data_IF_920184029207
#
_entry.id   IF_920184029207
#
_cell.length_a   1.000
_cell.length_b   1.000
_cell.length_c   1.000
_cell.angle_alpha   90.00
_cell.angle_beta   90.00
_cell.angle_gamma   90.00
#
_symmetry.space_group_name_H-M   'P 1'
#
loop_
_entity.id
_entity.type
_entity.pdbx_description
1 polymer ?
#
# COMPACT_ATOMS: atom_id res chain seq x y z
N UNK A 1 5.16 30.49 -5.97
CA UNK A 1 4.21 29.35 -5.69
C UNK A 1 2.94 29.30 -5.27
N UNK A 2 2.35 28.73 -5.66
CA UNK A 2 0.51 28.57 -5.71
C UNK A 2 -0.15 29.62 -3.98
N UNK A 3 1.13 29.47 -2.83
CA UNK A 3 0.32 29.50 -1.39
C UNK A 3 1.00 31.07 -1.63
N UNK A 4 2.25 32.01 -2.16
CA UNK A 4 2.74 33.18 -2.08
C UNK A 4 2.15 34.00 -2.68
N UNK A 5 1.55 33.61 -4.18
CA UNK A 5 0.59 34.57 -5.48
C UNK A 5 -0.50 34.40 -4.98
N UNK A 6 -1.15 35.22 -5.18
CA UNK A 6 -2.63 35.52 -4.89
C UNK A 6 -3.61 35.39 -6.52
N UNK A 7 -2.66 36.28 -6.95
CA UNK A 7 -2.62 35.79 -8.88
C UNK A 7 -2.95 34.82 -9.38
N UNK A 8 -1.84 34.01 -8.66
CA UNK A 8 -1.28 32.76 -9.27
C UNK A 8 -2.42 31.42 -9.00
N UNK A 9 -2.61 31.74 -7.87
CA UNK A 9 -3.67 30.81 -7.05
C UNK A 9 -5.07 31.41 -7.80
N UNK A 10 -5.29 32.68 -8.20
CA UNK A 10 -6.85 32.79 -8.64
C UNK A 10 -7.22 32.06 -10.24
N UNK A 11 -6.34 32.19 -10.97
CA UNK A 11 -6.01 31.87 -11.98
C UNK A 11 -5.66 29.95 -11.64
N UNK A 12 -5.27 29.51 -11.09
CA UNK A 12 -5.76 27.70 -11.00
C UNK A 12 -7.18 27.66 -10.49
N UNK A 13 -7.68 28.51 -9.29
CA UNK A 13 -9.05 28.19 -8.96
C UNK A 13 -9.38 28.33 -10.18
N UNK A 14 -9.83 29.67 -10.97
CA UNK A 14 -10.71 29.59 -12.18
C UNK A 14 -10.57 29.13 -13.21
N UNK A 15 -8.98 27.72 -13.32
CA UNK A 15 -8.78 26.78 -14.39
C UNK A 15 -9.52 25.33 -13.88
N UNK A 16 -9.15 25.26 -12.62
CA UNK A 16 -9.88 24.27 -11.65
C UNK A 16 -11.17 24.31 -11.58
N UNK A 17 -11.71 23.73 -11.45
CA UNK A 17 -13.34 24.12 -10.88
C UNK A 17 -14.04 22.57 -9.95
N UNK A 18 -13.16 21.59 -10.27
CA UNK A 18 -13.56 20.69 -9.91
C UNK A 18 -12.16 19.60 -9.65
N UNK A 19 -11.81 19.37 -8.01
CA UNK A 19 -10.45 19.06 -7.86
C UNK A 19 -11.19 17.22 -7.24
N UNK A 20 -10.23 16.17 -8.10
CA UNK A 20 -10.71 14.75 -7.25
C UNK A 20 -9.67 14.42 -6.95
N UNK A 21 -8.97 13.53 -5.89
CA UNK A 21 -7.39 13.58 -4.80
C UNK A 21 -8.15 11.79 -4.84
N UNK A 22 -7.05 11.36 -5.31
CA UNK A 22 -7.70 9.78 -4.97
C UNK A 22 -5.99 9.74 -3.46
N UNK A 23 -6.16 8.06 -3.22
CA UNK A 23 -5.81 8.08 -1.92
C UNK A 23 -5.00 9.12 -0.57
N UNK A 24 -6.61 9.71 -0.54
CA UNK A 24 -6.29 10.21 0.78
C UNK A 24 -5.64 10.55 1.40
N UNK A 25 -5.88 9.99 2.24
CA UNK A 25 -4.92 9.42 3.36
C UNK A 25 -3.83 9.14 3.19
N UNK A 26 -3.18 9.43 2.43
CA UNK A 26 -1.65 9.04 1.91
C UNK A 26 -0.85 10.94 1.82
N UNK A 27 -1.78 11.58 1.92
CA UNK A 27 -1.29 13.29 1.82
C UNK A 27 -0.67 13.76 2.91
N UNK A 28 0.02 14.54 2.55
CA UNK A 28 1.05 15.32 3.69
C UNK A 28 -0.05 16.76 3.96
N UNK A 29 0.78 17.21 5.03
CA UNK A 29 0.31 18.83 5.34
C UNK A 29 0.15 19.59 4.35
N UNK A 30 1.19 19.82 3.17
CA UNK A 30 1.41 20.75 2.20
C UNK A 30 0.81 20.41 0.93
N UNK A 31 0.72 19.05 0.89
CA UNK A 31 -1.01 18.25 -0.57
C UNK A 31 -1.91 18.86 0.05
N UNK A 32 -2.27 18.66 1.10
CA UNK A 32 -3.92 18.77 2.19
C UNK A 32 -4.10 20.70 1.80
N UNK A 33 -2.80 21.14 2.26
CA UNK A 33 -2.76 22.84 2.18
C UNK A 33 -3.01 23.05 0.61
N UNK A 34 -2.52 22.58 0.11
CA UNK A 34 -2.78 23.02 -1.71
C UNK A 34 -4.59 22.36 -2.36
N UNK A 35 -4.78 21.49 -1.68
CA UNK A 35 -6.39 21.16 -1.91
C UNK A 35 -7.38 22.19 -1.62
N UNK A 36 -7.02 22.53 -0.10
CA UNK A 36 -7.96 23.09 0.60
C UNK A 36 -7.52 24.65 -0.06
N UNK A 37 -6.47 25.54 -0.77
CA UNK A 37 -6.38 26.88 -1.29
C UNK A 37 -7.38 26.58 -2.78
N UNK A 38 -6.99 25.26 -3.22
CA UNK A 38 -7.70 25.86 -4.92
C UNK A 38 -8.82 25.46 -4.43
N UNK A 39 -9.55 24.46 -3.57
CA UNK A 39 -10.82 24.61 -3.43
C UNK A 39 -11.61 25.48 -3.30
N UNK A 40 -11.27 26.49 -2.03
CA UNK A 40 -11.91 27.53 -1.02
C UNK A 40 -12.57 28.04 -1.66
N UNK A 41 -12.69 28.68 -2.76
CA UNK A 41 -14.30 29.26 -2.79
C UNK A 41 -15.34 28.50 -4.03
N UNK A 42 -14.93 27.25 -4.30
CA UNK A 42 -16.16 26.55 -5.11
C UNK A 42 -16.41 25.17 -4.42
N UNK A 43 -15.51 24.83 -3.43
CA UNK A 43 -15.61 23.61 -2.23
C UNK A 43 -16.14 22.65 -3.38
N UNK A 44 -15.73 22.23 -4.98
CA UNK A 44 -16.12 21.56 -5.08
C UNK A 44 -14.70 20.31 -5.54
N UNK A 45 -14.86 19.70 -4.30
CA UNK A 45 -13.74 18.43 -3.99
C UNK A 45 -14.47 16.86 -3.92
N UNK A 46 -13.84 16.01 -4.70
CA UNK A 46 -14.17 15.22 -4.02
C UNK A 46 -12.81 14.01 -3.66
N UNK A 47 -12.65 13.21 -2.82
CA UNK A 47 -11.89 12.68 -1.74
C UNK A 47 -12.01 11.28 -2.32
N UNK A 48 -10.94 10.53 -2.51
CA UNK A 48 -11.60 8.86 -2.84
C UNK A 48 -10.20 8.45 -1.66
N UNK A 49 -10.30 7.62 -0.85
CA UNK A 49 -9.27 6.70 0.12
C UNK A 49 -9.54 5.98 0.98
N UNK A 50 -8.69 5.37 1.64
CA UNK A 50 -9.09 4.48 2.37
C UNK A 50 -8.23 4.45 3.70
N UNK A 51 -8.70 5.16 5.34
CA UNK A 51 -8.05 5.25 6.13
C UNK A 51 -7.49 4.27 6.41
N UNK A 52 -7.78 2.56 6.68
CA UNK A 52 -7.29 1.43 6.94
C UNK A 52 -6.09 1.38 6.57
N UNK A 53 -5.89 1.43 4.81
CA UNK A 53 -4.67 1.91 4.28
C UNK A 53 -3.56 2.31 4.59
N UNK A 54 -3.26 4.02 5.81
CA UNK A 54 -2.82 5.01 5.89
C UNK A 54 -1.97 4.31 6.67
N UNK A 55 -0.50 4.15 5.95
CA UNK A 55 0.78 3.48 6.44
C UNK A 55 2.14 4.48 5.66
N UNK A 56 2.01 5.47 5.31
CA UNK A 56 2.54 6.01 4.95
C UNK A 56 2.96 7.47 6.02
N UNK A 57 2.52 7.50 7.28
CA UNK A 57 3.02 8.41 8.47
C UNK A 57 4.51 8.86 8.34
N UNK A 58 5.43 7.29 8.00
CA UNK A 58 6.82 7.93 7.74
C UNK A 58 7.06 8.97 6.98
N UNK A 59 6.62 8.96 5.98
CA UNK A 59 6.50 10.32 4.74
C UNK A 59 6.30 11.41 4.87
N UNK A 60 5.29 11.33 6.08
CA UNK A 60 4.76 12.77 6.54
C UNK A 60 3.60 12.71 6.38
N UNK A 61 2.58 11.73 5.75
CA UNK A 61 0.72 11.91 5.32
C UNK A 61 0.55 11.66 6.73
N UNK A 62 -0.74 12.66 6.72
CA UNK A 62 -1.22 12.50 8.10
C UNK A 62 -2.52 12.21 7.77
N UNK A 63 -3.10 10.71 8.55
CA UNK A 63 -4.47 10.82 8.19
C UNK A 63 -5.59 11.43 8.81
N UNK A 64 -5.46 12.16 9.74
CA UNK A 64 -6.41 13.45 10.16
C UNK A 64 -6.64 14.18 9.01
N UNK A 65 -6.36 13.84 7.84
CA UNK A 65 -6.72 14.85 6.91
C UNK A 65 -8.23 14.40 6.09
N UNK A 66 -8.22 13.03 6.09
CA UNK A 66 -9.46 12.07 5.50
C UNK A 66 -10.50 11.48 6.88
N UNK A 67 -9.96 11.96 8.10
CA UNK A 67 -10.71 11.33 9.00
C UNK A 67 -11.49 12.54 9.52
N UNK A 68 -11.03 13.97 9.06
CA UNK A 68 -11.34 15.08 9.43
C UNK A 68 -12.29 16.08 8.69
N UNK A 69 -11.91 15.40 7.20
CA UNK A 69 -12.45 15.29 5.75
C UNK A 69 -14.02 16.62 5.77
N UNK A 70 -14.65 16.13 6.61
CA UNK A 70 -16.50 16.18 6.65
C UNK A 70 -16.45 17.81 7.85
N UNK A 71 -15.19 17.77 8.97
CA UNK A 71 -15.45 18.83 9.50
C UNK A 71 -15.11 20.38 8.88
N UNK A 72 -13.62 20.26 7.73
CA UNK A 72 -13.27 21.03 7.22
C UNK A 72 -13.98 21.19 5.95
N UNK A 73 -14.76 20.44 5.19
CA UNK A 73 -16.07 20.82 4.26
C UNK A 73 -17.29 20.22 4.67
N UNK A 74 -18.10 20.95 5.69
CA UNK A 74 -19.58 20.58 6.57
C UNK A 74 -20.83 20.02 5.58
N UNK A 75 -20.62 20.57 4.20
CA UNK A 75 -21.96 19.80 3.37
C UNK A 75 -21.22 18.53 2.71
N UNK A 76 -20.11 18.09 2.98
CA UNK A 76 -19.71 16.86 2.52
C UNK A 76 -20.51 15.62 2.31
N UNK A 77 -20.80 14.82 1.32
CA UNK A 77 -21.75 13.37 1.30
C UNK A 77 -20.73 12.49 1.17
N UNK A 78 -20.85 12.00 2.27
CA UNK A 78 -19.90 10.38 2.29
C UNK A 78 -20.47 9.18 1.80
N UNK A 79 -19.82 8.45 1.08
CA UNK A 79 -20.06 7.05 0.17
C UNK A 79 -19.00 6.42 0.66
N UNK A 80 -19.52 4.94 1.48
CA UNK A 80 -18.95 4.33 1.67
C UNK A 80 -18.68 2.73 0.68
N UNK A 81 -17.86 2.47 0.24
CA UNK A 81 -17.80 1.23 -0.57
C UNK A 81 -17.67 0.45 0.19
N UNK A 82 -18.11 -0.62 0.33
CA UNK A 82 -17.91 -1.89 1.33
C UNK A 82 -18.00 -2.91 0.51
N UNK A 83 -18.21 -3.12 -0.44
CA UNK A 83 -18.23 -4.51 -1.31
C UNK A 83 -16.47 -4.36 -2.10
N UNK A 84 -15.64 -6.51 -1.59
CA UNK A 84 -14.98 -6.26 -2.21
C UNK A 84 -15.18 -7.17 -3.29
N UNK A 85 -14.77 -7.01 -4.28
CA UNK A 85 -14.49 -7.68 -5.59
C UNK A 85 -13.25 -8.39 -5.97
N UNK A 86 -12.14 -8.00 -5.00
CA UNK A 86 -10.44 -8.73 -5.15
C UNK A 86 -10.67 -9.79 -4.89
N UNK A 87 -11.20 -9.61 -3.35
CA UNK A 87 -10.56 -11.12 -2.50
C UNK A 87 -11.91 -11.91 -1.94
N UNK A 88 -11.68 -13.07 -1.44
CA UNK A 88 -12.45 -14.48 -1.14
C UNK A 88 -12.75 -13.79 0.36
N UNK A 89 -13.74 -14.51 0.84
CA UNK A 89 -14.53 -14.22 2.13
C UNK A 89 -13.43 -14.38 3.56
N UNK A 90 -12.85 -15.16 3.34
CA UNK A 90 -12.13 -15.51 4.25
C UNK A 90 -10.91 -14.64 4.77
N UNK A 91 -10.32 -13.73 3.36
CA UNK A 91 -9.24 -12.89 3.38
C UNK A 91 -10.09 -11.14 4.27
N UNK A 92 -10.94 -11.31 3.46
CA UNK A 92 -11.80 -10.19 4.05
C UNK A 92 -12.15 -9.92 5.63
N UNK A 93 -12.59 -11.15 6.07
CA UNK A 93 -13.45 -11.41 7.17
C UNK A 93 -12.14 -11.40 8.07
N UNK A 94 -10.76 -11.84 7.85
CA UNK A 94 -9.64 -11.46 8.17
C UNK A 94 -9.06 -10.19 8.27
N UNK A 95 -9.19 -9.34 7.44
CA UNK A 95 -8.66 -8.02 7.44
C UNK A 95 -9.31 -6.97 8.21
N UNK A 96 -11.17 -7.46 7.97
CA UNK A 96 -12.20 -6.63 9.09
C UNK A 96 -12.04 -6.66 10.51
N UNK A 97 -11.65 -8.10 11.05
CA UNK A 97 -10.92 -8.61 12.34
C UNK A 97 -9.62 -7.93 12.77
N UNK A 98 -8.92 -7.49 11.97
CA UNK A 98 -7.62 -6.94 11.72
C UNK A 98 -7.87 -5.41 12.03
N UNK A 99 -8.20 -4.75 11.26
CA UNK A 99 -8.63 -3.21 11.16
C UNK A 99 -10.02 -2.92 12.37
N UNK A 100 -10.35 -4.11 12.94
CA UNK A 100 -11.45 -3.50 13.97
C UNK A 100 -10.11 -3.06 15.10
N UNK A 101 -9.16 -3.21 15.37
CA UNK A 101 -8.54 -2.65 16.63
C UNK A 101 -8.22 -1.54 16.74
N UNK A 102 -8.18 -0.81 15.73
CA UNK A 102 -8.06 0.34 15.14
C UNK A 102 -9.17 1.55 16.15
N UNK A 103 -8.71 2.08 16.93
CA UNK A 103 -9.36 3.12 17.48
C UNK A 103 -9.51 4.07 16.43
N UNK A 104 -9.20 4.83 16.06
CA UNK A 104 -9.02 5.87 15.08
C UNK A 104 -9.71 5.45 13.61
N UNK A 105 -10.65 5.58 12.88
CA UNK A 105 -10.95 4.88 11.78
C UNK A 105 -12.09 5.41 11.39
N UNK A 106 -12.83 5.35 10.09
CA UNK A 106 -13.91 5.71 9.48
C UNK A 106 -14.71 3.64 9.49
N UNK A 107 -15.59 3.90 10.47
CA UNK A 107 -16.12 2.65 10.64
C UNK A 107 -17.03 2.52 9.23
N UNK A 108 -16.31 1.20 8.79
CA UNK A 108 -17.48 0.37 7.44
C UNK A 108 -17.29 -1.43 7.93
N UNK A 109 -17.73 -1.80 6.96
CA UNK A 109 -17.65 -3.40 7.07
C UNK A 109 -18.01 -3.78 5.85
N UNK A 110 -16.24 -3.82 5.26
CA UNK A 110 -16.19 -4.85 3.83
C UNK A 110 -16.29 -6.24 3.88
N UNK A 111 -16.98 -6.01 2.74
CA UNK A 111 -17.75 -7.97 2.01
C UNK A 111 -17.51 -8.18 0.84
N UNK A 112 -17.35 -9.69 1.14
CA UNK A 112 -17.31 -9.83 -0.31
C UNK A 112 -18.63 -11.38 -0.83
N UNK A 113 -18.99 -11.13 -2.16
CA UNK A 113 -20.06 -11.77 -2.65
C UNK A 113 -18.83 -13.25 -3.09
N UNK A 114 -17.70 -13.08 -3.28
CA UNK A 114 -17.02 -13.96 -3.59
C UNK A 114 -17.03 -15.22 -2.79
N UNK A 115 -16.71 -16.70 -3.09
CA UNK A 115 -16.45 -17.72 -2.56
C UNK A 115 -15.57 -17.90 -0.97
N UNK A 116 -16.10 -18.69 -0.31
CA UNK A 116 -15.39 -18.75 1.16
C UNK A 116 -14.14 -18.28 0.61
N UNK A 117 -12.76 -19.35 -0.06
CA UNK A 117 -12.10 -19.63 -0.04
C UNK A 117 -11.15 -20.65 0.37
N UNK A 118 -9.50 -20.42 0.68
CA UNK A 118 -8.90 -20.93 0.94
C UNK A 118 -8.59 -20.49 2.48
N UNK A 119 -8.11 -21.19 3.38
CA UNK A 119 -7.95 -20.92 5.05
C UNK A 119 -6.58 -20.63 4.89
N UNK A 120 -6.31 -19.05 5.27
CA UNK A 120 -5.07 -18.11 6.27
C UNK A 120 -4.69 -19.16 6.79
N UNK A 121 -2.99 -19.90 5.97
CA UNK A 121 -2.04 -20.64 6.67
C UNK A 121 -0.94 -19.88 7.48
N UNK A 122 -0.84 -20.07 8.57
CA UNK A 122 0.00 -19.14 9.54
C UNK A 122 1.32 -19.96 9.97
N UNK A 123 2.42 -19.65 9.72
CA UNK A 123 3.99 -20.52 9.45
C UNK A 123 4.68 -19.60 10.63
N UNK A 124 5.73 -20.34 11.67
CA UNK A 124 6.31 -19.84 12.48
C UNK A 124 7.54 -20.18 12.10
N UNK A 125 8.79 -19.73 12.24
CA UNK A 125 10.08 -19.88 11.84
C UNK A 125 11.20 -19.55 12.84
N UNK A 126 12.26 -20.48 13.50
CA UNK A 126 13.10 -19.66 13.91
C UNK A 126 13.77 -18.87 13.67
N UNK A 127 14.46 -18.85 12.12
CA UNK A 127 15.18 -17.97 11.74
C UNK A 127 14.65 -17.58 10.15
N UNK A 128 15.35 -15.98 9.78
CA UNK A 128 14.87 -15.93 8.48
C UNK A 128 15.20 -16.56 7.42
N UNK A 129 16.07 -17.82 7.66
CA UNK A 129 16.94 -18.47 6.67
C UNK A 129 15.44 -19.47 6.55
N UNK A 130 15.01 -19.88 7.50
CA UNK A 130 13.84 -20.68 7.42
C UNK A 130 12.95 -20.51 6.78
N UNK A 131 12.58 -18.65 7.27
CA UNK A 131 11.46 -18.38 6.60
C UNK A 131 11.25 -18.30 5.34
N UNK A 132 12.61 -18.12 4.79
CA UNK A 132 12.72 -18.26 3.22
C UNK A 132 12.61 -19.05 2.69
N UNK A 133 12.84 -20.47 3.16
CA UNK A 133 12.72 -21.74 2.52
C UNK A 133 11.44 -22.27 2.41
N UNK A 134 10.64 -21.45 3.71
CA UNK A 134 9.81 -22.15 4.11
C UNK A 134 8.09 -21.43 2.83
N UNK A 135 8.34 -20.30 2.91
CA UNK A 135 8.13 -19.78 1.65
C UNK A 135 8.40 -19.93 0.23
N UNK A 136 9.48 -20.59 -0.11
CA UNK A 136 9.84 -20.78 -1.20
C UNK A 136 9.12 -22.57 -1.69
N UNK A 137 9.31 -23.30 -0.69
CA UNK A 137 8.80 -24.86 -0.12
C UNK A 137 7.39 -24.58 -1.10
N UNK A 138 6.61 -23.35 -0.50
CA UNK A 138 5.16 -23.46 -0.55
C UNK A 138 4.89 -23.12 -2.03
N UNK A 139 5.47 -22.11 -2.53
CA UNK A 139 5.41 -21.93 -3.68
C UNK A 139 5.53 -22.69 -4.37
N UNK A 140 6.83 -24.12 -4.30
CA UNK A 140 6.85 -25.22 -5.13
C UNK A 140 6.08 -26.24 -5.23
N UNK A 141 5.13 -26.38 -4.29
CA UNK A 141 4.69 -27.13 -3.54
C UNK A 141 2.82 -26.64 -4.35
N UNK A 142 2.46 -25.79 -4.67
CA UNK A 142 1.50 -24.98 -5.14
C UNK A 142 1.69 -24.98 -6.32
N UNK A 143 2.84 -24.72 -7.18
CA UNK A 143 2.68 -24.78 -8.41
C UNK A 143 2.70 -26.53 -9.16
N UNK A 144 3.02 -27.33 -8.10
CA UNK A 144 2.92 -28.83 -8.45
C UNK A 144 1.41 -29.00 -8.34
N UNK A 145 0.77 -29.17 -7.40
CA UNK A 145 -0.74 -29.45 -7.14
C UNK A 145 -1.43 -28.48 -8.09
N UNK A 146 -1.60 -27.23 -8.23
CA UNK A 146 -2.33 -26.27 -8.25
C UNK A 146 -1.98 -25.46 -9.61
N UNK A 147 -1.43 -25.85 -10.26
CA UNK A 147 -0.33 -25.48 -11.78
C UNK A 147 0.02 -24.20 -11.97
N UNK A 148 0.00 -23.24 -10.98
CA UNK A 148 0.03 -21.93 -10.53
C UNK A 148 1.42 -21.59 -11.28
N UNK A 149 1.20 -20.23 -11.77
CA UNK A 149 2.38 -19.57 -12.63
C UNK A 149 3.19 -19.00 -11.66
N UNK A 150 4.40 -18.43 -12.07
CA UNK A 150 5.63 -17.88 -11.02
C UNK A 150 4.97 -16.53 -10.87
N UNK A 151 4.02 -15.95 -11.64
CA UNK A 151 3.53 -14.64 -11.74
C UNK A 151 2.62 -14.08 -10.80
N UNK A 152 1.77 -15.58 -10.57
CA UNK A 152 0.54 -15.94 -9.67
C UNK A 152 0.90 -15.49 -8.09
N UNK A 153 1.84 -15.66 -7.45
CA UNK A 153 2.44 -15.23 -6.62
C UNK A 153 3.24 -14.01 -5.95
N UNK A 154 2.96 -13.54 -4.68
CA UNK A 154 3.89 -12.08 -4.65
C UNK A 154 3.92 -12.40 -3.26
N UNK A 155 5.52 -11.64 -2.96
CA UNK A 155 5.75 -11.87 -1.18
C UNK A 155 5.65 -10.13 -0.99
N UNK A 156 5.03 -10.11 -0.25
CA UNK A 156 4.93 -8.77 0.77
C UNK A 156 6.11 -9.19 1.75
N UNK A 157 7.09 -7.95 1.93
CA UNK A 157 7.76 -7.75 3.63
C UNK A 157 7.74 -6.17 3.93
N UNK A 158 7.90 -6.50 5.23
CA UNK A 158 7.86 -5.18 5.96
C UNK A 158 9.15 -3.93 5.61
N UNK A 159 10.30 -4.64 5.63
CA UNK A 159 11.63 -3.66 5.65
C UNK A 159 12.23 -4.35 3.98
N UNK A 160 13.14 -3.29 2.75
CA UNK A 160 14.08 -3.97 2.26
C UNK A 160 14.91 -4.78 2.32
N UNK A 161 15.02 -4.89 3.77
CA UNK A 161 16.24 -5.60 4.22
C UNK A 161 15.96 -7.48 4.67
N UNK A 162 14.57 -7.89 4.38
CA UNK A 162 13.90 -8.92 4.39
C UNK A 162 14.21 -9.58 2.88
N UNK A 163 14.03 -8.87 1.78
CA UNK A 163 14.11 -9.05 0.49
C UNK A 163 15.31 -10.34 0.20
N UNK A 164 16.07 -9.96 0.71
CA UNK A 164 17.48 -10.68 0.50
C UNK A 164 17.64 -12.59 0.74
N UNK A 165 16.79 -12.61 2.04
CA UNK A 165 16.39 -13.83 2.19
C UNK A 165 15.75 -14.59 1.55
N UNK A 166 14.67 -13.84 0.95
CA UNK A 166 13.90 -14.39 -0.12
C UNK A 166 14.40 -14.78 -1.74
N UNK A 167 15.33 -13.92 -1.94
CA UNK A 167 16.09 -13.68 -3.45
C UNK A 167 17.06 -15.09 -2.90
N UNK A 168 17.70 -15.30 -1.83
CA UNK A 168 18.88 -15.73 -1.77
C UNK A 168 18.18 -17.17 -2.13
N UNK A 169 17.00 -17.50 -1.58
CA UNK A 169 16.18 -18.71 -1.39
C UNK A 169 15.83 -19.49 -2.54
N UNK A 170 15.30 -18.39 -3.18
CA UNK A 170 14.70 -18.65 -4.80
C UNK A 170 15.88 -18.92 -5.61
N UNK A 171 16.84 -18.05 -5.33
CA UNK A 171 18.27 -18.25 -6.43
C UNK A 171 18.12 -19.73 -6.08
N UNK A 172 18.61 -20.30 -4.76
CA UNK A 172 19.61 -21.59 -4.75
C UNK A 172 18.66 -22.59 -5.57
N UNK A 173 16.82 -22.60 -5.73
CA UNK A 173 16.20 -23.26 -6.77
C UNK A 173 16.13 -23.29 -7.94
N UNK A 174 16.63 -21.69 -8.57
CA UNK A 174 16.26 -21.32 -10.08
C UNK A 174 14.86 -21.05 -9.94
N UNK A 175 14.50 -20.36 -9.25
CA UNK A 175 13.30 -19.70 -9.17
C UNK A 175 13.28 -18.47 -9.32
N UNK A 176 12.32 -18.09 -11.24
CA UNK A 176 12.47 -16.45 -11.24
C UNK A 176 11.95 -15.42 -10.37
N UNK A 177 12.16 -14.42 -10.16
CA UNK A 177 11.71 -13.20 -9.40
C UNK A 177 11.95 -12.11 -10.02
N UNK A 178 11.01 -11.38 -9.40
CA UNK A 178 11.24 -9.53 -10.16
C UNK A 178 10.84 -9.18 -8.61
N UNK A 179 11.60 -7.63 -8.62
CA UNK A 179 11.43 -6.98 -7.33
C UNK A 179 11.08 -6.00 -7.37
N UNK A 180 10.23 -5.39 -7.07
CA UNK A 180 9.03 -3.70 -7.00
C UNK A 180 9.54 -2.82 -6.04
N UNK A 181 9.71 -1.71 -6.11
CA UNK A 181 10.13 -0.64 -5.14
C UNK A 181 11.76 -0.03 -4.49
N UNK A 182 12.45 -1.19 -4.97
CA UNK A 182 13.98 -1.26 -4.73
C UNK A 182 14.74 -2.57 -5.77
N UNK A 183 16.06 -1.92 -4.99
CA UNK A 183 17.41 -2.08 -6.33
C UNK A 183 17.20 -3.85 -5.44
N UNK A 184 17.14 -5.16 -6.08
CA UNK A 184 17.79 -5.73 -5.65
C UNK A 184 18.67 -5.58 -4.56
N UNK A 185 19.21 -6.25 -3.87
CA UNK A 185 20.05 -6.93 -2.69
C UNK A 185 21.61 -6.48 -3.39
N UNK A 186 21.56 -7.34 -4.47
CA UNK A 186 23.23 -7.58 -5.11
C UNK A 186 23.12 -6.05 -6.61
N UNK A 187 22.25 -5.55 -6.62
CA UNK A 187 22.12 -4.46 -7.71
C UNK A 187 22.89 -3.26 -6.83
N UNK A 188 22.51 -3.23 -5.43
CA UNK A 188 23.41 -2.10 -4.73
C UNK A 188 24.56 -1.69 -4.57
N UNK A 189 24.69 -0.62 -5.57
CA UNK A 189 26.11 -0.11 -5.65
C UNK A 189 27.39 -0.68 -4.32
N UNK A 190 26.96 -0.46 -3.15
CA UNK A 190 28.11 -1.15 -1.70
C UNK A 190 28.19 -2.12 -1.90
N UNK A 191 27.40 -3.11 -3.14
CA UNK A 191 27.62 -4.86 -2.79
C UNK A 191 28.55 -4.93 -3.97
N UNK A 192 28.03 -4.46 -5.07
CA UNK A 192 28.72 -3.97 -6.11
C UNK A 192 29.97 -3.87 -6.10
N UNK A 193 31.11 -2.68 -5.15
CA UNK A 193 32.12 -2.15 -5.05
C UNK A 193 32.87 -3.31 -4.37
N UNK A 194 32.02 -4.00 -3.01
CA UNK A 194 32.56 -5.37 -1.97
C UNK A 194 33.17 -6.01 -3.00
N UNK A 195 32.50 -6.97 -4.32
CA UNK A 195 32.31 -7.85 -5.21
C UNK A 195 33.76 -7.53 -5.86
N UNK A 196 34.15 -5.81 -6.23
CA UNK A 196 35.41 -5.80 -7.51
C UNK A 196 36.38 -5.95 -6.22
N UNK A 197 36.26 -5.25 -5.03
CA UNK A 197 37.50 -5.25 -4.09
C UNK A 197 37.64 -6.91 -3.89
N UNK A 198 37.21 -7.70 -3.92
CA UNK A 198 37.37 -9.12 -3.76
C UNK A 198 38.04 -9.74 -5.33
N UNK A 199 38.03 -9.33 -5.75
CA UNK A 199 38.24 -10.28 -7.37
C UNK A 199 39.88 -9.60 -7.81
N UNK A 200 40.47 -8.35 -6.87
CA UNK A 200 41.91 -8.19 -7.10
C UNK A 200 43.27 -8.73 -6.17
#
# INVERSE_FOLDING_TARGET
CIRDSPEVLARYQEQFRYILVDEYQDTNYAQHSIVLQLAKDHQHVCVVGDDAQSIYSFRGADIDNILYFTKVYPNTKVFKLEQNYRSTQTIVCAANSLIEKNERQIRKEVFSEKEKGEAIGVFQAYSDVEEGDIVVNKIAELRRSEHYAYSDFAILYRTNAQSRVFEEAMRKRGMPYRIYGGLSFYQRKEIKLSLIHISE
#
